data_IF_652875055769
#
_entry.id   IF_652875055769
#
_cell.length_a   1.000
_cell.length_b   1.000
_cell.length_c   1.000
_cell.angle_alpha   90.00
_cell.angle_beta   90.00
_cell.angle_gamma   90.00
#
_symmetry.space_group_name_H-M   'P 1'
#
loop_
_entity.id
_entity.type
_entity.pdbx_description
1 polymer ?
#
# COMPACT_ATOMS: atom_id res chain seq x y z
N UNK A 1 43.62 29.46 9.47
CA UNK A 1 42.62 28.80 8.94
C UNK A 1 42.20 28.00 9.48
N UNK A 2 40.44 27.92 9.04
CA UNK A 2 39.58 27.13 9.69
C UNK A 2 39.30 26.04 8.51
N UNK A 3 38.90 24.99 8.42
CA UNK A 3 38.73 24.16 7.89
C UNK A 3 37.74 23.26 8.45
N UNK A 4 35.81 23.31 8.63
CA UNK A 4 35.22 22.25 9.35
C UNK A 4 34.77 21.45 8.06
N UNK A 5 34.95 20.37 8.42
CA UNK A 5 34.82 18.96 7.24
C UNK A 5 33.53 18.87 7.44
N UNK A 6 32.23 19.15 6.82
CA UNK A 6 30.88 19.05 7.04
C UNK A 6 30.75 17.39 7.21
N UNK A 7 29.80 16.90 8.30
CA UNK A 7 29.47 15.05 7.68
C UNK A 7 28.58 14.81 6.40
N UNK A 8 28.98 14.48 5.87
CA UNK A 8 28.41 14.12 4.45
C UNK A 8 27.26 12.68 5.49
N UNK A 9 26.06 13.15 5.67
CA UNK A 9 25.09 11.84 5.60
C UNK A 9 25.10 10.77 4.50
N UNK A 10 25.69 9.86 5.15
CA UNK A 10 25.75 8.44 3.84
C UNK A 10 23.94 8.23 4.03
N UNK A 11 23.35 8.34 3.68
CA UNK A 11 22.05 7.52 3.06
C UNK A 11 22.19 6.18 3.30
N UNK A 12 22.12 4.51 4.20
CA UNK A 12 22.84 3.98 4.41
C UNK A 12 21.78 3.20 2.81
N UNK A 13 22.96 2.05 2.36
CA UNK A 13 22.49 1.27 0.98
C UNK A 13 21.33 0.13 1.80
N UNK A 14 20.55 -0.45 1.12
CA UNK A 14 19.43 -1.37 1.23
C UNK A 14 20.22 -2.40 1.72
N UNK A 15 20.16 -3.12 3.08
CA UNK A 15 20.82 -4.16 3.56
C UNK A 15 20.39 -5.38 2.56
N UNK A 16 22.23 -5.67 2.40
CA UNK A 16 22.12 -7.00 1.49
C UNK A 16 21.89 -8.11 2.69
N UNK A 17 20.98 -9.36 2.10
CA UNK A 17 20.62 -10.45 3.28
C UNK A 17 21.85 -10.65 3.40
N UNK A 18 22.27 -11.53 5.04
CA UNK A 18 23.27 -11.72 4.96
C UNK A 18 23.20 -13.04 5.19
N UNK A 19 23.37 -13.97 4.34
CA UNK A 19 23.04 -15.33 4.01
C UNK A 19 23.44 -16.34 5.40
N UNK A 20 24.51 -16.07 6.66
CA UNK A 20 25.13 -16.56 7.81
C UNK A 20 24.28 -16.22 8.96
N UNK A 21 23.09 -15.43 8.95
CA UNK A 21 22.80 -14.93 10.38
C UNK A 21 20.36 -14.49 9.41
N UNK A 22 20.29 -15.71 9.67
CA UNK A 22 18.76 -16.21 8.98
C UNK A 22 17.64 -15.40 10.05
N UNK A 23 17.96 -14.86 11.08
CA UNK A 23 17.26 -14.25 12.20
C UNK A 23 17.74 -12.73 12.46
N UNK A 24 18.66 -12.43 11.50
CA UNK A 24 19.02 -10.69 11.59
C UNK A 24 17.81 -9.74 11.12
N UNK A 25 17.39 -9.83 10.60
CA UNK A 25 15.96 -9.79 9.40
C UNK A 25 14.76 -9.98 10.61
N UNK A 26 14.22 -9.02 11.38
CA UNK A 26 13.32 -8.85 12.50
C UNK A 26 12.09 -9.62 11.75
N UNK A 27 11.57 -10.44 12.37
CA UNK A 27 10.48 -11.49 12.06
C UNK A 27 9.33 -10.67 10.92
N UNK A 28 9.50 -11.01 9.98
CA UNK A 28 8.58 -10.83 8.87
C UNK A 28 7.38 -10.96 9.71
N UNK A 29 6.88 -9.63 9.57
CA UNK A 29 4.99 -9.47 9.96
C UNK A 29 4.37 -10.24 8.81
N UNK A 30 2.81 -10.34 9.58
CA UNK A 30 1.89 -10.79 8.07
C UNK A 30 1.81 -10.23 7.60
N UNK A 31 1.65 -10.63 5.35
CA UNK A 31 1.64 -10.12 4.86
C UNK A 31 -0.06 -9.54 4.37
N UNK A 32 -0.70 -9.60 5.19
CA UNK A 32 -1.96 -9.51 4.91
C UNK A 32 -2.46 -8.28 5.80
N UNK A 33 -1.43 -7.25 6.10
CA UNK A 33 -1.84 -5.59 6.59
C UNK A 33 -2.71 -5.76 7.68
N UNK A 34 -2.43 -6.72 8.54
CA UNK A 34 -3.40 -6.51 10.12
C UNK A 34 -3.64 -5.44 10.95
N UNK A 35 -2.76 -4.51 10.67
CA UNK A 35 -3.39 -2.99 10.97
C UNK A 35 -4.46 -2.78 10.20
N UNK A 36 -4.76 -2.86 9.29
CA UNK A 36 -5.92 -2.75 8.53
C UNK A 36 -7.08 -3.17 8.54
N UNK A 37 -6.88 -4.33 9.17
CA UNK A 37 -8.26 -5.32 9.55
C UNK A 37 -8.25 -4.88 10.80
N UNK A 38 -7.24 -4.36 11.95
CA UNK A 38 -8.07 -3.88 13.30
C UNK A 38 -8.51 -3.01 13.02
N UNK A 39 -8.40 -1.51 12.64
CA UNK A 39 -8.85 -0.14 12.09
C UNK A 39 -10.10 -0.57 11.31
N UNK A 40 -10.28 -1.23 10.37
CA UNK A 40 -11.80 -1.70 9.93
C UNK A 40 -12.66 -2.57 11.03
N UNK A 41 -12.16 -3.72 11.51
CA UNK A 41 -13.01 -3.95 13.01
C UNK A 41 -13.18 -2.91 14.29
N UNK A 42 -12.44 -2.11 14.10
CA UNK A 42 -13.07 -1.06 15.00
C UNK A 42 -13.77 0.32 14.55
N UNK A 43 -14.67 0.01 13.09
CA UNK A 43 -14.80 1.04 12.68
C UNK A 43 -14.40 2.32 11.96
N UNK A 44 -13.37 2.30 12.43
CA UNK A 44 -12.33 4.02 11.93
C UNK A 44 -11.63 3.86 10.59
N UNK A 45 -11.76 4.45 9.82
CA UNK A 45 -11.19 4.11 8.42
C UNK A 45 -10.06 5.64 8.42
N UNK A 46 -9.14 5.18 7.48
CA UNK A 46 -8.18 5.78 7.07
C UNK A 46 -7.65 6.32 5.79
N UNK A 47 -7.72 7.86 6.90
CA UNK A 47 -7.83 8.86 5.86
C UNK A 47 -6.83 9.05 4.64
N UNK A 48 -6.82 9.10 3.07
CA UNK A 48 -5.95 9.30 2.25
C UNK A 48 -6.08 10.69 1.48
N UNK A 49 -4.83 11.25 1.90
CA UNK A 49 -4.58 12.53 0.97
C UNK A 49 -4.17 11.85 -0.24
N UNK A 50 -4.62 12.74 -2.10
CA UNK A 50 -4.27 12.81 -2.93
C UNK A 50 -4.06 13.94 -3.56
N UNK A 51 -3.00 13.72 -4.39
CA UNK A 51 -2.47 14.98 -4.91
C UNK A 51 -3.08 14.76 -6.38
N UNK A 52 -2.66 16.43 -6.67
CA UNK A 52 -3.74 16.62 -7.89
C UNK A 52 -3.82 16.03 -9.17
N UNK A 53 -2.61 14.98 -9.23
CA UNK A 53 -2.83 13.99 -10.64
C UNK A 53 -3.75 12.37 -10.12
N UNK A 54 -4.33 12.58 -8.85
CA UNK A 54 -4.95 11.41 -8.05
C UNK A 54 -4.05 10.33 -7.68
N UNK A 55 -2.61 10.25 -7.62
CA UNK A 55 -2.13 9.60 -7.16
C UNK A 55 -2.03 9.95 -5.51
N UNK A 56 -2.43 8.25 -4.31
CA UNK A 56 -2.18 9.08 -3.44
C UNK A 56 -0.93 9.07 -2.31
N UNK A 57 -0.72 10.12 -1.95
CA UNK A 57 0.74 11.00 -1.46
C UNK A 57 0.83 10.13 0.04
N UNK A 58 1.83 10.03 0.33
CA UNK A 58 2.47 10.15 1.93
C UNK A 58 1.86 8.19 2.40
N UNK A 59 2.68 7.99 3.38
CA UNK A 59 1.98 6.85 4.48
C UNK A 59 0.97 6.03 4.08
N UNK A 60 0.05 6.83 4.64
CA UNK A 60 -1.74 6.07 4.09
C UNK A 60 -1.36 5.64 2.48
N UNK A 61 -1.24 6.17 1.88
CA UNK A 61 -1.70 6.46 0.43
C UNK A 61 -0.51 4.78 0.22
N UNK A 62 1.19 4.72 0.92
CA UNK A 62 1.74 3.37 0.27
C UNK A 62 0.56 2.16 1.34
N UNK A 63 0.31 2.45 2.26
CA UNK A 63 -0.67 1.41 3.10
C UNK A 63 -2.06 1.22 2.19
N UNK A 64 -2.37 2.18 1.32
CA UNK A 64 -3.23 2.01 0.61
C UNK A 64 -3.29 0.49 -1.00
N UNK A 65 -2.05 1.60 -1.29
CA UNK A 65 -1.72 0.77 -2.29
C UNK A 65 -1.50 -0.82 -2.26
N UNK A 66 -0.84 -0.98 -0.87
CA UNK A 66 -0.42 -2.17 -0.65
C UNK A 66 -1.78 -2.93 0.22
N UNK A 67 -2.80 -2.79 0.79
CA UNK A 67 -3.83 -2.72 0.43
C UNK A 67 -4.58 -3.75 -0.15
N UNK A 68 -4.78 -2.70 -1.48
CA UNK A 68 -5.33 -3.24 -3.04
C UNK A 68 -4.37 -4.27 -3.56
N UNK A 69 -3.46 -4.70 -3.63
CA UNK A 69 -2.48 -5.48 -3.63
C UNK A 69 -2.66 -7.28 -2.79
N UNK A 70 -3.02 -6.68 -1.49
CA UNK A 70 -3.65 -7.57 -0.49
C UNK A 70 -5.24 -8.29 -1.14
N UNK A 71 -6.10 -7.48 -1.25
CA UNK A 71 -7.42 -7.72 -1.89
C UNK A 71 -6.86 -8.50 -3.42
N UNK A 72 -6.52 -8.05 -4.18
CA UNK A 72 -6.28 -8.76 -5.58
C UNK A 72 -5.62 -9.94 -5.59
N UNK A 73 -4.59 -10.09 -4.40
CA UNK A 73 -4.10 -11.67 -4.35
C UNK A 73 -5.19 -12.37 -3.65
N UNK A 74 -6.45 -12.08 -2.90
CA UNK A 74 -7.29 -12.91 -2.37
C UNK A 74 -8.17 -13.13 -2.91
N UNK A 75 -9.17 -12.16 -3.72
CA UNK A 75 -10.09 -12.22 -4.31
C UNK A 75 -9.81 -12.43 -6.42
N UNK A 76 -8.93 -11.88 -6.81
CA UNK A 76 -8.91 -12.32 -7.95
C UNK A 76 -7.97 -13.75 -8.65
N UNK A 77 -8.70 -14.71 -9.19
CA UNK A 77 -7.74 -15.92 -9.45
C UNK A 77 -6.90 -15.86 -10.62
N UNK A 78 -5.70 -16.72 -10.66
CA UNK A 78 -4.52 -16.59 -11.09
C UNK A 78 -4.63 -16.98 -12.44
N UNK A 79 -5.41 -17.53 -12.97
CA UNK A 79 -5.86 -18.43 -14.10
C UNK A 79 -6.88 -17.45 -15.44
N UNK A 80 -6.79 -15.99 -14.30
CA UNK A 80 -7.64 -14.51 -15.60
C UNK A 80 -6.16 -14.21 -16.48
N UNK A 81 -6.20 -14.22 -17.41
CA UNK A 81 -5.25 -13.23 -18.39
C UNK A 81 -5.48 -11.70 -18.81
N UNK A 82 -6.87 -11.42 -18.56
CA UNK A 82 -6.99 -9.76 -19.07
C UNK A 82 -8.10 -9.78 -17.83
N UNK A 83 -7.29 -8.34 -17.40
CA UNK A 83 -7.87 -7.34 -16.10
C UNK A 83 -9.14 -6.95 -16.86
N UNK A 84 -9.29 -6.57 -18.23
CA UNK A 84 -10.66 -6.07 -18.89
C UNK A 84 -11.46 -7.10 -18.52
N UNK A 85 -11.69 -8.09 -18.63
CA UNK A 85 -13.00 -8.99 -18.95
C UNK A 85 -13.45 -8.69 -18.30
N UNK A 86 -15.39 -8.87 -18.20
CA UNK A 86 -16.41 -9.30 -17.75
C UNK A 86 -16.56 -9.56 -16.50
N UNK A 87 -16.37 -10.14 -16.50
CA UNK A 87 -16.07 -11.63 -15.76
C UNK A 87 -15.76 -11.45 -14.64
N UNK A 88 -14.61 -10.15 -14.49
CA UNK A 88 -13.98 -9.71 -13.24
C UNK A 88 -14.72 -8.43 -12.41
N UNK A 89 -16.01 -8.03 -13.07
CA UNK A 89 -16.47 -6.63 -12.76
C UNK A 89 -16.94 -6.88 -11.46
N UNK A 90 -17.39 -8.08 -10.84
CA UNK A 90 -18.22 -8.68 -9.64
C UNK A 90 -16.73 -8.45 -8.69
N UNK A 91 -15.96 -8.94 -9.10
CA UNK A 91 -14.49 -8.71 -8.32
C UNK A 91 -14.09 -7.50 -7.85
N UNK A 92 -13.97 -7.00 -9.45
CA UNK A 92 -13.58 -5.52 -9.02
C UNK A 92 -14.24 -4.26 -8.27
N UNK A 93 -15.55 -4.90 -8.21
CA UNK A 93 -16.68 -4.21 -7.66
C UNK A 93 -16.80 -4.67 -6.03
N UNK A 94 -15.82 -5.87 -5.72
CA UNK A 94 -16.00 -6.34 -4.38
C UNK A 94 -14.81 -5.86 -3.94
N UNK A 95 -13.25 -5.30 -4.48
CA UNK A 95 -12.16 -5.04 -4.17
C UNK A 95 -12.58 -3.72 -4.19
N UNK A 96 -13.69 -2.74 -4.31
CA UNK A 96 -13.52 -1.32 -4.28
C UNK A 96 -14.31 -1.22 -3.23
N UNK A 97 -15.69 -2.13 -3.24
CA UNK A 97 -16.17 -1.97 -1.60
C UNK A 97 -15.64 -2.54 -0.56
N UNK A 98 -14.52 -2.76 -0.38
CA UNK A 98 -13.43 -3.51 0.71
C UNK A 98 -12.08 -2.05 0.69
N UNK A 99 -12.26 -1.34 -0.54
CA UNK A 99 -10.96 -0.74 -0.23
C UNK A 99 -12.02 0.87 0.63
N UNK A 100 -13.34 1.06 -0.17
CA UNK A 100 -14.00 2.49 0.34
C UNK A 100 -14.07 2.42 1.83
N UNK A 101 -14.67 0.80 2.42
CA UNK A 101 -14.81 0.65 3.46
C UNK A 101 -13.50 0.49 4.87
N UNK A 102 -12.77 0.62 4.11
CA UNK A 102 -11.64 0.23 5.24
C UNK A 102 -10.72 2.12 4.84
N UNK A 103 -10.71 2.72 3.77
CA UNK A 103 -9.94 4.09 3.43
C UNK A 103 -11.50 5.13 3.05
N UNK A 104 -11.02 5.78 3.88
CA UNK A 104 -11.86 7.78 3.40
C UNK A 104 -10.97 8.36 1.94
N UNK A 105 -11.41 7.83 1.11
CA UNK A 105 -11.39 8.56 -0.32
C UNK A 105 -12.10 10.34 -0.40
N UNK A 106 -11.08 11.17 -0.19
CA UNK A 106 -11.80 12.63 -0.78
C UNK A 106 -12.47 12.67 -1.99
N UNK A 107 -13.09 12.11 -2.49
CA UNK A 107 -13.50 12.71 -3.88
C UNK A 107 -13.76 13.82 -4.39
N UNK A 108 -12.53 14.17 -4.83
CA UNK A 108 -12.04 15.73 -5.11
C UNK A 108 -11.89 15.60 -6.59
N UNK A 109 -12.18 14.62 -7.45
CA UNK A 109 -11.75 14.29 -8.74
C UNK A 109 -13.03 14.95 -9.37
N UNK A 110 -12.63 15.32 -10.57
CA UNK A 110 -14.01 15.99 -11.17
C UNK A 110 -14.19 14.56 -12.07
N UNK A 111 -15.00 13.90 -12.64
CA UNK A 111 -15.03 13.06 -13.15
C UNK A 111 -14.96 13.91 -14.45
N UNK A 112 -14.00 13.26 -15.34
CA UNK A 112 -13.97 13.70 -16.87
C UNK A 112 -15.19 13.23 -17.55
N UNK A 113 -15.57 14.33 -17.91
CA UNK A 113 -16.99 14.01 -18.88
C UNK A 113 -16.67 12.92 -19.92
#
# INVERSE_FOLDING_TARGET
>A
MTQNRARVCKKGRPRRRDPFNPNADGKRKTTLMNRVHVVRKRGERIKVTFDEKGQPEGKHGDELMSWIGVLAREHVPIWIQDWRSSDLDETKNLLWKETITSFTVDEGFPSAC
#
